data_IF_932157570469
#
_entry.id   IF_932157570469
#
_cell.length_a   1.000
_cell.length_b   1.000
_cell.length_c   1.000
_cell.angle_alpha   90.00
_cell.angle_beta   90.00
_cell.angle_gamma   90.00
#
_symmetry.space_group_name_H-M   'P 1'
#
loop_
_entity.id
_entity.type
_entity.pdbx_description
1 polymer ?
#
# COMPACT_ATOMS: atom_id res chain seq x y z
N UNK A 1 -54.46 -18.23 -14.21
CA UNK A 1 -53.19 -18.26 -13.79
C UNK A 1 -53.12 -18.52 -12.04
N UNK A 2 -53.58 -19.45 -11.35
CA UNK A 2 -53.20 -19.10 -10.03
C UNK A 2 -51.51 -18.92 -9.46
N UNK A 3 -51.64 -17.49 -9.59
CA UNK A 3 -50.08 -17.31 -8.44
C UNK A 3 -50.02 -18.38 -7.06
N UNK A 4 -48.55 -19.14 -7.25
CA UNK A 4 -48.83 -19.80 -6.45
C UNK A 4 -48.11 -19.45 -4.60
N UNK A 5 -49.34 -18.81 -4.43
CA UNK A 5 -49.12 -18.38 -2.68
C UNK A 5 -47.61 -18.67 -2.09
N UNK A 6 -47.65 -20.12 -2.20
CA UNK A 6 -46.75 -20.89 -0.93
C UNK A 6 -45.12 -20.04 -1.56
N UNK A 7 -45.24 -20.84 -3.01
CA UNK A 7 -44.16 -20.40 -3.93
C UNK A 7 -43.71 -18.79 -3.23
N UNK A 8 -44.50 -17.77 -3.28
CA UNK A 8 -43.99 -16.54 -3.57
C UNK A 8 -43.71 -16.21 -1.87
N UNK A 9 -44.53 -16.55 -1.50
CA UNK A 9 -44.21 -16.73 0.30
C UNK A 9 -42.59 -17.20 0.43
N UNK A 10 -42.29 -18.00 -0.07
CA UNK A 10 -40.94 -18.68 0.46
C UNK A 10 -39.75 -17.72 -0.15
N UNK A 11 -40.18 -17.29 -1.17
CA UNK A 11 -39.14 -16.11 -1.99
C UNK A 11 -39.25 -14.97 -1.56
N UNK A 12 -39.73 -14.71 -0.39
CA UNK A 12 -40.42 -13.24 -0.12
C UNK A 12 -39.58 -13.42 1.47
N UNK A 13 -39.34 -14.68 1.71
CA UNK A 13 -38.78 -14.72 3.49
C UNK A 13 -37.22 -15.09 3.08
N UNK A 14 -37.39 -15.68 1.50
CA UNK A 14 -35.54 -16.00 1.65
C UNK A 14 -34.66 -14.33 0.88
N UNK A 15 -35.82 -13.64 -0.02
CA UNK A 15 -35.05 -12.66 0.54
C UNK A 15 -35.05 -11.51 1.61
N UNK A 16 -36.17 -11.54 2.32
CA UNK A 16 -35.79 -11.17 3.74
C UNK A 16 -34.89 -11.48 4.42
N UNK A 17 -34.52 -12.60 4.56
CA UNK A 17 -33.13 -13.15 4.93
C UNK A 17 -32.00 -12.65 4.59
N UNK A 18 -32.01 -12.50 3.37
CA UNK A 18 -30.46 -12.30 2.82
C UNK A 18 -30.71 -10.54 3.10
N UNK A 19 -31.59 -10.13 3.10
CA UNK A 19 -31.72 -8.36 2.95
C UNK A 19 -31.20 -8.12 4.46
N UNK A 20 -31.88 -8.95 5.63
CA UNK A 20 -32.04 -9.16 7.02
C UNK A 20 -30.06 -9.24 7.07
N UNK A 21 -29.76 -10.57 6.87
CA UNK A 21 -28.37 -10.89 7.15
C UNK A 21 -27.50 -9.72 6.69
N UNK A 22 -27.62 -9.22 5.62
CA UNK A 22 -26.84 -8.39 5.27
C UNK A 22 -26.77 -6.54 5.40
N UNK A 23 -27.89 -6.28 5.69
CA UNK A 23 -28.02 -5.72 7.13
C UNK A 23 -26.97 -5.21 8.21
N UNK A 24 -27.63 -7.09 8.70
CA UNK A 24 -26.58 -7.09 10.36
C UNK A 24 -25.23 -6.99 10.34
N UNK A 25 -24.72 -7.09 8.39
CA UNK A 25 -23.23 -7.65 8.44
C UNK A 25 -22.62 -9.17 8.68
N UNK A 26 -23.67 -9.97 8.92
CA UNK A 26 -23.50 -11.42 9.07
C UNK A 26 -22.50 -12.07 8.16
N UNK A 27 -23.16 -12.12 6.93
CA UNK A 27 -22.37 -12.31 5.71
C UNK A 27 -21.05 -12.05 6.16
N UNK A 28 -20.52 -10.81 6.17
CA UNK A 28 -19.25 -10.14 6.58
C UNK A 28 -18.30 -10.52 7.62
N UNK A 29 -19.55 -11.44 8.74
CA UNK A 29 -18.58 -11.66 9.80
C UNK A 29 -18.04 -13.37 9.00
N UNK A 30 -18.57 -13.91 8.14
CA UNK A 30 -18.71 -14.91 7.73
C UNK A 30 -17.44 -14.83 7.39
N UNK A 31 -17.50 -13.95 5.94
CA UNK A 31 -16.08 -13.87 4.92
C UNK A 31 -14.91 -13.43 5.46
N UNK A 32 -14.93 -12.87 6.97
CA UNK A 32 -13.92 -12.44 7.54
C UNK A 32 -13.01 -13.50 8.46
N UNK A 33 -13.71 -14.40 9.03
CA UNK A 33 -13.33 -15.70 9.52
C UNK A 33 -12.67 -16.13 8.69
N UNK A 34 -13.45 -16.65 7.58
CA UNK A 34 -12.53 -17.42 5.92
C UNK A 34 -11.50 -16.87 5.96
N UNK A 35 -11.25 -15.32 5.64
CA UNK A 35 -10.14 -14.79 4.95
C UNK A 35 -9.08 -14.99 5.85
N UNK A 36 -9.16 -15.13 7.27
CA UNK A 36 -8.54 -14.78 8.57
C UNK A 36 -7.33 -16.49 8.44
N UNK A 37 -8.52 -17.90 7.79
CA UNK A 37 -7.91 -18.96 7.47
C UNK A 37 -7.02 -19.03 6.93
N UNK A 38 -7.93 -18.10 5.91
CA UNK A 38 -6.45 -18.29 4.23
C UNK A 38 -5.40 -18.04 4.74
N UNK A 39 -5.35 -16.52 4.98
CA UNK A 39 -4.40 -15.37 5.34
C UNK A 39 -3.66 -16.98 6.51
N UNK A 40 -3.88 -17.46 7.37
CA UNK A 40 -2.94 -18.16 8.29
C UNK A 40 -2.62 -19.12 7.70
N UNK A 41 -3.39 -19.54 6.87
CA UNK A 41 -2.93 -20.83 5.72
C UNK A 41 -1.93 -20.63 4.63
N UNK A 42 -1.98 -19.14 4.23
CA UNK A 42 -0.99 -18.77 3.48
C UNK A 42 -0.15 -18.18 3.89
N UNK A 43 0.00 -18.28 5.01
CA UNK A 43 1.18 -17.55 5.68
C UNK A 43 2.50 -18.47 5.31
N UNK A 44 3.49 -17.73 5.22
CA UNK A 44 4.70 -18.61 4.59
C UNK A 44 6.01 -17.68 6.51
N UNK A 45 6.58 -18.50 6.05
CA UNK A 45 8.05 -18.01 7.40
C UNK A 45 8.27 -17.15 6.93
N UNK A 46 8.99 -15.64 8.03
CA UNK A 46 10.05 -15.04 7.34
C UNK A 46 10.85 -15.44 6.80
N UNK A 47 11.43 -15.00 5.42
CA UNK A 47 12.54 -15.83 4.74
C UNK A 47 14.28 -15.52 5.12
N UNK A 48 14.23 -14.69 6.13
CA UNK A 48 14.73 -13.79 6.39
C UNK A 48 16.34 -13.12 5.52
N UNK A 49 15.31 -12.53 4.53
CA UNK A 49 16.37 -11.91 3.68
C UNK A 49 15.53 -10.92 3.65
N UNK A 50 14.97 -10.42 4.05
CA UNK A 50 14.44 -8.52 4.74
C UNK A 50 14.69 -8.26 5.64
N UNK A 51 15.51 -6.91 5.31
CA UNK A 51 15.89 -6.30 6.67
C UNK A 51 14.83 -5.19 6.80
N UNK A 52 14.16 -4.57 8.04
CA UNK A 52 13.70 -3.61 8.19
C UNK A 52 14.23 -2.72 9.01
N UNK A 53 14.50 -1.36 8.63
CA UNK A 53 14.89 -0.63 8.78
C UNK A 53 14.11 0.70 9.64
N UNK A 54 14.04 0.46 10.38
CA UNK A 54 12.77 1.10 11.60
C UNK A 54 13.69 2.89 11.86
N UNK A 55 12.87 4.09 12.13
CA UNK A 55 13.00 5.58 12.16
C UNK A 55 12.07 5.33 13.79
N UNK A 56 13.20 5.31 14.87
CA UNK A 56 12.07 5.40 16.10
C UNK A 56 12.37 7.10 16.71
N UNK A 57 11.75 7.28 17.60
CA UNK A 57 11.88 8.89 18.19
C UNK A 57 13.26 9.17 18.85
N UNK A 58 14.20 7.90 18.85
CA UNK A 58 15.51 8.27 19.68
C UNK A 58 16.76 8.27 17.97
N UNK A 59 16.10 8.04 16.77
CA UNK A 59 16.64 8.45 15.81
C UNK A 59 16.42 9.49 15.39
N UNK A 60 14.91 9.59 15.62
CA UNK A 60 14.62 11.06 15.26
C UNK A 60 14.92 12.32 16.01
N UNK A 61 15.29 12.09 17.09
CA UNK A 61 16.00 13.44 17.94
C UNK A 61 17.26 13.05 17.68
N UNK A 62 17.92 12.44 17.62
CA UNK A 62 19.67 12.09 16.82
C UNK A 62 19.60 13.10 15.57
N UNK A 63 18.59 13.22 14.76
CA UNK A 63 18.56 13.32 13.44
C UNK A 63 17.67 14.97 13.64
N UNK A 64 17.64 15.51 14.38
CA UNK A 64 16.53 17.00 14.35
C UNK A 64 15.25 17.25 14.57
N UNK A 65 14.33 15.79 14.51
CA UNK A 65 13.11 15.69 14.80
C UNK A 65 12.47 15.60 13.28
N UNK A 66 11.44 15.31 12.88
CA UNK A 66 10.72 15.47 11.93
C UNK A 66 10.54 16.68 10.97
N UNK A 67 10.86 17.00 9.76
CA UNK A 67 10.87 15.51 8.98
C UNK A 67 12.68 15.67 9.05
N UNK A 68 13.11 14.26 8.55
CA UNK A 68 14.40 13.62 8.09
C UNK A 68 15.35 14.26 7.00
N UNK A 69 15.87 15.24 7.29
CA UNK A 69 17.28 15.70 5.91
C UNK A 69 17.33 14.92 4.87
N UNK A 70 16.97 15.13 3.56
CA UNK A 70 16.68 14.07 2.26
C UNK A 70 18.39 13.48 1.71
N UNK A 71 19.36 14.49 2.57
CA UNK A 71 20.92 13.59 2.11
C UNK A 71 21.29 12.43 3.06
N UNK A 72 20.15 12.19 4.32
CA UNK A 72 20.77 11.10 5.61
C UNK A 72 19.79 10.06 4.57
N UNK A 73 18.70 10.17 4.15
CA UNK A 73 17.78 9.15 2.90
C UNK A 73 19.07 8.67 1.58
N UNK A 74 19.21 9.78 1.18
CA UNK A 74 20.07 9.84 0.05
C UNK A 74 21.47 8.35 0.49
N UNK A 75 21.95 8.83 1.35
CA UNK A 75 23.35 8.35 1.65
C UNK A 75 23.03 6.75 2.74
N UNK A 76 22.11 6.21 3.30
CA UNK A 76 21.09 5.17 3.05
C UNK A 76 20.97 4.29 1.73
N UNK A 77 20.48 4.95 1.06
CA UNK A 77 20.28 4.62 -0.42
C UNK A 77 21.39 4.03 -1.19
N UNK A 78 22.43 4.56 -1.02
CA UNK A 78 24.01 4.60 -1.83
C UNK A 78 24.47 3.38 -0.76
N UNK A 79 24.46 3.35 0.61
CA UNK A 79 25.17 2.14 1.54
C UNK A 79 24.33 0.78 1.13
N UNK A 80 22.77 0.93 0.84
CA UNK A 80 21.98 -0.12 0.68
C UNK A 80 22.17 -0.47 -1.03
N UNK A 81 22.38 0.00 -1.79
CA UNK A 81 22.75 0.20 -3.29
C UNK A 81 23.98 -0.54 -3.24
N UNK A 82 25.24 -0.50 -2.36
CA UNK A 82 26.36 -0.93 -2.10
C UNK A 82 26.81 -2.12 -1.95
N UNK A 83 25.52 -2.58 -0.57
CA UNK A 83 25.52 -3.66 -0.04
C UNK A 83 24.76 -4.85 -0.83
N UNK A 84 24.32 -4.71 -2.07
CA UNK A 84 23.51 -5.14 -2.89
C UNK A 84 22.15 -5.16 -2.77
N UNK A 85 21.50 -4.17 -2.18
CA UNK A 85 20.12 -5.15 -1.99
C UNK A 85 19.20 -5.17 -2.92
N UNK A 86 18.36 -5.97 -3.11
CA UNK A 86 17.88 -6.43 -4.83
C UNK A 86 16.82 -5.54 -4.46
N UNK A 87 16.08 -4.87 -3.68
CA UNK A 87 14.80 -4.53 -3.80
C UNK A 87 14.91 -3.28 -2.19
N UNK A 88 14.79 -2.06 -2.32
CA UNK A 88 14.18 -0.76 -0.89
C UNK A 88 12.77 -0.81 -1.28
N UNK A 89 11.92 -0.41 -0.59
CA UNK A 89 10.76 0.47 -0.14
C UNK A 89 11.10 1.13 0.69
N UNK A 90 10.57 2.45 0.51
CA UNK A 90 10.91 3.79 1.81
C UNK A 90 9.55 4.25 2.10
N UNK A 91 9.15 3.78 3.06
CA UNK A 91 7.95 4.28 4.00
C UNK A 91 8.11 5.85 4.11
N UNK A 92 8.26 6.30 3.19
CA UNK A 92 8.03 8.12 3.56
C UNK A 92 8.05 9.01 2.22
N UNK A 93 6.45 9.96 2.53
CA UNK A 93 6.29 10.34 1.68
C UNK A 93 6.83 12.22 1.46
N UNK A 94 7.67 12.12 0.15
CA UNK A 94 8.53 13.25 -0.27
C UNK A 94 7.15 14.19 -0.63
N UNK A 95 6.21 14.63 -0.38
CA UNK A 95 4.89 15.63 -0.55
C UNK A 95 5.78 17.01 -0.76
N UNK A 96 6.62 17.35 0.41
CA UNK A 96 6.96 18.62 0.26
C UNK A 96 8.13 18.95 -0.47
N UNK A 97 8.71 19.97 -1.17
CA UNK A 97 10.25 20.11 -1.28
C UNK A 97 11.12 20.29 -0.35
N UNK A 98 12.17 19.75 -0.53
CA UNK A 98 13.58 19.81 0.79
C UNK A 98 13.98 20.64 0.30
N UNK A 99 15.28 20.78 0.48
CA UNK A 99 16.72 21.72 -0.02
C UNK A 99 16.41 21.44 -1.17
N UNK A 100 17.25 22.42 -2.22
CA UNK A 100 17.76 22.31 -3.83
C UNK A 100 18.64 20.87 -3.82
N UNK A 101 19.72 20.60 -2.98
CA UNK A 101 20.98 19.99 -2.82
C UNK A 101 20.56 18.75 -2.45
N UNK A 102 19.64 18.70 -1.49
CA UNK A 102 19.14 17.09 -0.59
C UNK A 102 17.98 16.27 -1.71
N UNK A 103 17.50 17.58 -2.46
CA UNK A 103 16.34 16.61 -3.38
C UNK A 103 17.11 16.27 -4.45
N UNK A 104 18.61 16.93 -4.71
CA UNK A 104 18.93 16.57 -6.20
C UNK A 104 19.84 15.18 -5.97
N UNK A 105 20.67 14.88 -4.69
CA UNK A 105 21.29 13.78 -4.05
C UNK A 105 20.75 12.92 -4.07
N UNK A 106 19.00 12.98 -3.12
CA UNK A 106 18.57 11.94 -3.24
C UNK A 106 17.57 11.60 -4.67
N UNK A 107 17.73 12.20 -5.42
CA UNK A 107 17.26 12.24 -7.07
C UNK A 107 18.17 10.89 -7.35
N UNK A 108 19.14 11.76 -7.34
CA UNK A 108 20.27 10.78 -7.87
C UNK A 108 20.67 9.28 -7.25
N UNK A 109 20.52 9.13 -5.70
CA UNK A 109 20.34 8.12 -5.56
C UNK A 109 19.40 7.19 -5.92
N UNK A 110 18.38 7.22 -5.97
CA UNK A 110 17.03 7.16 -6.67
C UNK A 110 17.25 6.63 -8.31
N UNK A 111 18.02 7.40 -9.11
CA UNK A 111 18.12 6.64 -10.50
C UNK A 111 19.40 5.67 -10.22
N UNK A 112 19.83 6.03 -9.59
CA UNK A 112 21.43 4.37 -9.40
C UNK A 112 20.73 3.47 -8.83
N UNK A 113 19.53 3.42 -8.26
CA UNK A 113 18.63 1.97 -7.67
C UNK A 113 17.50 1.60 -9.12
N UNK A 114 17.01 2.72 -10.01
CA UNK A 114 16.06 2.72 -10.48
C UNK A 114 15.11 1.80 -10.53
N UNK A 115 13.86 1.95 -11.14
CA UNK A 115 12.48 1.41 -11.21
C UNK A 115 11.88 0.33 -10.50
N UNK A 116 12.94 -1.00 -11.18
CA UNK A 116 13.08 -2.50 -10.70
C UNK A 116 13.38 -3.07 -9.14
N UNK A 117 14.22 -1.47 -8.69
CA UNK A 117 14.97 -1.95 -7.38
C UNK A 117 14.44 -1.39 -6.07
N UNK A 118 13.92 -0.05 -6.35
CA UNK A 118 13.29 0.90 -5.92
C UNK A 118 11.50 1.24 -6.19
N UNK A 119 10.84 1.37 -4.81
CA UNK A 119 9.65 1.97 -5.04
C UNK A 119 9.28 2.80 -3.68
N UNK A 120 8.66 3.99 -4.12
CA UNK A 120 7.83 5.07 -3.19
C UNK A 120 6.21 4.46 -2.78
N UNK A 121 5.86 5.05 -1.59
CA UNK A 121 4.70 5.54 -1.60
C UNK A 121 3.85 6.88 -1.94
N UNK A 122 3.07 6.22 -3.09
CA UNK A 122 2.10 7.71 -3.34
C UNK A 122 0.99 7.60 -2.56
N UNK A 123 0.27 9.17 -2.51
CA UNK A 123 -1.00 9.56 -1.50
C UNK A 123 -1.90 9.15 -2.32
N UNK A 124 -2.90 8.43 -2.79
CA UNK A 124 -3.92 8.42 -3.11
C UNK A 124 -5.45 8.83 -2.49
N UNK A 125 -5.22 10.11 -2.71
CA UNK A 125 -6.54 10.66 -2.53
C UNK A 125 -7.97 10.23 -2.67
N UNK A 126 -9.12 9.52 -1.81
CA UNK A 126 -9.92 9.10 -2.45
C UNK A 126 -11.11 10.89 -2.80
N UNK A 127 -10.98 10.85 -4.07
CA UNK A 127 -12.33 11.97 -4.36
C UNK A 127 -13.50 11.95 -3.98
N UNK A 128 -13.34 12.79 -2.88
CA UNK A 128 -14.81 13.30 -1.85
C UNK A 128 -14.73 14.67 -1.96
N UNK A 129 -14.16 15.73 -1.74
CA UNK A 129 -14.02 17.06 -1.86
C UNK A 129 -12.82 17.98 -2.42
N UNK A 130 -12.26 18.93 -3.14
CA UNK A 130 -11.47 19.66 -3.68
C UNK A 130 -10.68 19.84 -4.14
N UNK A 131 -10.46 19.95 -5.57
CA UNK A 131 -9.66 19.05 -6.86
C UNK A 131 -8.27 20.87 -6.51
N UNK A 132 -8.24 21.38 -5.95
CA UNK A 132 -7.23 22.87 -6.12
C UNK A 132 -5.88 22.84 -5.28
N UNK A 133 -6.06 22.21 -4.46
CA UNK A 133 -4.90 22.73 -3.64
C UNK A 133 -3.91 21.93 -3.54
N UNK A 134 -4.63 20.19 -4.27
CA UNK A 134 -3.29 19.07 -4.53
C UNK A 134 -2.43 19.50 -5.21
N UNK A 135 -2.18 19.90 -6.54
CA UNK A 135 -0.93 20.08 -7.49
C UNK A 135 0.25 20.80 -6.86
N UNK A 136 0.00 22.08 -5.56
CA UNK A 136 1.38 22.82 -5.40
C UNK A 136 1.93 21.69 -4.68
N UNK A 137 1.69 20.63 -3.76
CA UNK A 137 2.03 20.10 -2.76
C UNK A 137 2.58 18.28 -3.36
N UNK A 138 2.80 18.31 -4.52
CA UNK A 138 3.50 17.04 -5.07
C UNK A 138 4.44 17.31 -5.82
N UNK A 139 5.26 18.41 -5.93
CA UNK A 139 6.05 18.73 -7.13
C UNK A 139 7.30 17.49 -6.31
N UNK A 140 8.34 17.57 -5.76
CA UNK A 140 8.95 16.48 -5.51
C UNK A 140 8.79 14.90 -5.51
N UNK A 141 7.28 15.13 -5.13
CA UNK A 141 7.13 13.42 -5.40
C UNK A 141 6.93 13.55 -6.95
N UNK A 142 6.25 13.84 -7.64
CA UNK A 142 6.36 13.76 -9.48
C UNK A 142 7.94 14.10 -9.95
N UNK A 143 8.83 14.62 -9.47
CA UNK A 143 10.24 14.17 -9.60
C UNK A 143 10.45 13.05 -9.31
N UNK A 144 10.74 12.36 -8.06
CA UNK A 144 11.38 11.09 -7.49
C UNK A 144 10.64 10.25 -8.24
N UNK A 145 9.22 10.26 -8.69
CA UNK A 145 8.34 8.93 -8.68
C UNK A 145 8.55 8.61 -10.07
N UNK A 146 9.14 9.66 -10.81
CA UNK A 146 9.58 9.08 -12.54
C UNK A 146 11.30 7.84 -12.17
N UNK A 147 11.66 8.33 -11.74
CA UNK A 147 12.60 6.90 -11.16
C UNK A 147 12.83 5.64 -10.74
N UNK A 148 11.09 5.74 -10.08
CA UNK A 148 11.02 4.38 -9.30
C UNK A 148 9.63 3.98 -9.81
N UNK A 149 9.89 2.78 -8.81
CA UNK A 149 8.20 2.15 -8.91
C UNK A 149 7.14 3.01 -7.45
N UNK A 150 5.93 3.48 -8.50
CA UNK A 150 5.05 3.64 -7.42
C UNK A 150 3.97 2.98 -6.95
N UNK A 151 3.90 2.94 -5.36
CA UNK A 151 3.44 1.79 -4.91
C UNK A 151 2.26 2.50 -3.70
N UNK A 152 1.31 1.23 -3.58
CA UNK A 152 0.49 1.69 -3.18
C UNK A 152 0.74 1.32 -0.98
N UNK A 153 0.17 2.02 0.01
CA UNK A 153 0.65 2.01 1.54
C UNK A 153 -1.12 2.45 2.14
N UNK A 154 -1.69 2.83 1.18
CA UNK A 154 -2.77 2.66 1.74
C UNK A 154 -3.30 1.54 2.73
N UNK A 155 -4.50 1.91 3.91
CA UNK A 155 -4.38 0.93 4.26
C UNK A 155 -6.05 1.01 4.62
N UNK A 156 -7.03 1.10 4.15
CA UNK A 156 -8.51 1.37 4.48
C UNK A 156 -8.83 0.42 5.70
N UNK A 157 -8.81 1.34 6.96
CA UNK A 157 -9.13 1.04 7.85
C UNK A 157 -11.15 0.93 7.93
N UNK A 158 -11.63 -0.39 7.61
CA UNK A 158 -12.99 -0.92 7.50
C UNK A 158 -13.66 -0.08 9.04
N UNK A 159 -15.26 -0.63 8.77
CA UNK A 159 -15.82 0.16 9.96
C UNK A 159 -15.87 -0.74 11.65
N UNK A 160 -15.12 -1.42 11.22
CA UNK A 160 -15.09 -2.81 12.48
C UNK A 160 -13.61 -2.35 13.03
N UNK A 161 -13.07 -1.45 12.66
CA UNK A 161 -11.56 -0.73 13.30
C UNK A 161 -10.74 -2.03 12.35
N UNK A 162 -10.65 -2.78 11.58
CA UNK A 162 -9.82 -4.22 10.78
C UNK A 162 -8.85 -3.40 9.87
N UNK A 163 -8.51 -3.79 9.42
CA UNK A 163 -7.15 -3.42 8.00
C UNK A 163 -7.86 -4.83 7.43
N UNK A 164 -8.04 -4.85 6.07
CA UNK A 164 -8.14 -6.29 5.80
C UNK A 164 -7.77 -6.63 4.26
N UNK A 165 -7.13 -4.97 3.73
CA UNK A 165 -6.77 -4.48 2.24
C UNK A 165 -5.94 -3.67 2.49
N UNK A 166 -4.59 -3.76 1.50
CA UNK A 166 -3.62 -3.27 1.97
C UNK A 166 -3.40 -2.93 0.35
N UNK A 167 -3.51 -1.65 0.29
CA UNK A 167 -4.31 -0.92 -1.20
C UNK A 167 -4.81 -0.48 -0.96
N UNK A 168 -5.95 0.43 -2.85
CA UNK A 168 -7.11 0.51 -2.53
C UNK A 168 -7.46 -0.14 -4.09
N UNK A 169 -8.54 -1.04 -3.22
CA UNK A 169 -9.38 -2.12 -4.26
C UNK A 169 -9.25 -1.70 -5.89
N UNK A 170 -8.97 -0.76 -6.03
CA UNK A 170 -9.32 0.14 -7.52
C UNK A 170 -7.94 0.71 -8.52
N UNK A 171 -6.89 0.67 -7.56
CA UNK A 171 -5.49 1.46 -8.31
C UNK A 171 -4.56 0.27 -9.04
N UNK A 172 -4.68 0.49 -10.11
CA UNK A 172 -3.59 0.45 -10.92
C UNK A 172 -2.00 -0.35 -10.48
N UNK A 173 -1.76 0.78 -9.10
CA UNK A 173 -0.82 0.46 -8.18
C UNK A 173 -0.26 -0.56 -7.61
N UNK A 174 0.38 -1.48 -7.70
CA UNK A 174 0.67 -2.62 -6.80
C UNK A 174 0.83 -2.18 -5.37
N UNK A 175 0.43 -2.70 -3.89
CA UNK A 175 0.73 -2.70 -2.86
C UNK A 175 2.22 -2.57 -2.48
N UNK A 176 2.96 -1.82 -1.87
CA UNK A 176 4.38 -2.01 -1.26
C UNK A 176 4.51 -3.55 -0.84
N UNK A 177 3.97 -4.07 -0.31
CA UNK A 177 3.80 -5.88 0.09
C UNK A 177 4.28 -6.30 -0.83
N UNK A 178 3.14 -6.33 -1.94
CA UNK A 178 2.98 -7.41 -3.29
C UNK A 178 4.48 -6.91 -3.79
N UNK A 179 4.73 -5.79 -4.39
CA UNK A 179 5.42 -5.31 -4.89
C UNK A 179 7.26 -5.95 -4.80
N UNK A 180 7.20 -5.87 -3.15
CA UNK A 180 8.53 -6.07 -2.91
C UNK A 180 8.74 -7.72 -2.69
N UNK A 181 7.50 -8.86 -2.72
CA UNK A 181 7.86 -9.93 -2.66
C UNK A 181 8.00 -10.42 -4.09
N UNK A 182 7.38 -9.81 -5.35
CA UNK A 182 7.24 -10.04 -6.73
C UNK A 182 7.96 -9.45 -7.79
N UNK A 183 8.32 -7.92 -7.35
CA UNK A 183 9.02 -7.22 -8.20
C UNK A 183 8.22 -6.02 -9.43
N UNK A 184 7.03 -6.85 -9.60
CA UNK A 184 5.84 -6.14 -10.67
C UNK A 184 4.77 -7.32 -10.25
N UNK A 185 3.43 -6.28 -11.13
CA UNK A 185 1.94 -7.60 -11.09
C UNK A 185 2.29 -8.10 -12.67
N UNK A 186 3.38 -8.20 -13.30
CA UNK A 186 3.42 -9.15 -14.56
C UNK A 186 3.92 -10.81 -14.41
N UNK A 187 4.98 -10.86 -12.82
CA UNK A 187 5.55 -11.98 -12.84
C UNK A 187 4.11 -12.79 -11.89
N UNK A 188 3.51 -12.19 -11.20
CA UNK A 188 2.09 -12.96 -10.50
C UNK A 188 1.16 -14.09 -12.02
N UNK A 189 1.36 -13.32 -12.87
CA UNK A 189 0.76 -14.03 -14.24
C UNK A 189 1.19 -15.12 -14.51
N UNK A 190 2.75 -14.93 -14.34
CA UNK A 190 3.48 -16.11 -15.25
C UNK A 190 3.76 -17.12 -14.21
N UNK A 191 3.24 -16.70 -12.68
CA UNK A 191 3.28 -17.93 -11.49
C UNK A 191 1.92 -18.51 -11.08
N UNK A 192 1.03 -18.10 -11.55
CA UNK A 192 -0.48 -19.02 -11.63
C UNK A 192 -0.25 -19.81 -12.84
N UNK A 193 0.59 -21.24 -13.02
CA UNK A 193 0.55 -22.37 -13.56
C UNK A 193 -0.45 -23.18 -12.37
#
# INVERSE_FOLDING_TARGET
>A
MTLNHRGVFAGIFAVAVVILGSTLGTFARIDSVVESIICAYLSCDATGQTVVIGIDDSTLAAYGGTPIERHHFATVLNRLNAAGARRVYIDAYFIADGNTEGDAQLEEAFRNLGPNRAALPVVLYQSGTSSRSSSLTQHSQDRFSRHLTKVCANMPIRNNGLVREIGLDRSSIPSAANWLATGSLEDLRATRV
#
